data_IF_756569034195
#
_entry.id   IF_756569034195
#
_cell.length_a   1.000
_cell.length_b   1.000
_cell.length_c   1.000
_cell.angle_alpha   90.00
_cell.angle_beta   90.00
_cell.angle_gamma   90.00
#
_symmetry.space_group_name_H-M   'P 1'
#
loop_
_entity.id
_entity.type
_entity.pdbx_description
1 polymer ?
#
# COMPACT_ATOMS: atom_id res chain seq x y z
N UNK A 1 5.68 12.90 -33.51
CA UNK A 1 7.02 12.72 -32.90
C UNK A 1 6.91 11.26 -33.06
N UNK A 2 7.70 10.26 -33.36
CA UNK A 2 7.75 8.69 -33.38
C UNK A 2 7.15 8.01 -32.39
N UNK A 3 6.57 7.20 -32.62
CA UNK A 3 5.52 6.56 -31.37
C UNK A 3 6.48 5.11 -31.74
N UNK A 4 6.74 4.80 -30.52
CA UNK A 4 7.11 2.87 -30.02
C UNK A 4 6.01 1.88 -29.63
N UNK A 5 5.71 0.98 -30.13
CA UNK A 5 5.03 -0.44 -29.36
C UNK A 5 5.69 -1.03 -28.51
N UNK A 6 5.03 -0.66 -27.54
CA UNK A 6 5.50 -1.48 -26.58
C UNK A 6 4.08 -3.08 -26.01
N UNK A 7 4.37 -4.30 -26.24
CA UNK A 7 3.70 -5.27 -25.72
C UNK A 7 4.23 -6.35 -24.48
N UNK A 8 3.22 -6.55 -23.68
CA UNK A 8 3.73 -7.16 -22.45
C UNK A 8 2.59 -7.72 -22.25
N UNK A 9 2.57 -9.50 -21.56
CA UNK A 9 2.06 -10.02 -20.52
C UNK A 9 1.53 -9.36 -19.25
N UNK A 10 -0.12 -9.07 -19.15
CA UNK A 10 -0.78 -8.51 -18.26
C UNK A 10 -1.50 -9.77 -16.73
N UNK A 11 -2.25 -10.00 -15.72
CA UNK A 11 -2.98 -10.71 -15.28
C UNK A 11 -4.14 -10.06 -15.78
N UNK A 12 -4.84 -10.84 -16.47
CA UNK A 12 -6.58 -10.78 -16.10
C UNK A 12 -7.24 -9.91 -15.64
N UNK A 13 -6.91 -10.17 -14.18
CA UNK A 13 -7.44 -9.34 -12.63
C UNK A 13 -6.81 -7.59 -13.37
N UNK A 14 -5.56 -7.23 -13.71
CA UNK A 14 -5.20 -6.32 -13.91
C UNK A 14 -5.51 -5.70 -15.15
N UNK A 15 -6.37 -6.67 -16.01
CA UNK A 15 -6.46 -6.50 -17.23
C UNK A 15 -8.27 -5.66 -16.81
N UNK A 16 -8.95 -6.34 -15.88
CA UNK A 16 -10.52 -5.86 -15.63
C UNK A 16 -10.10 -4.41 -14.86
N UNK A 17 -9.50 -4.22 -14.20
CA UNK A 17 -9.02 -2.84 -13.28
C UNK A 17 -8.93 -2.06 -14.53
N UNK A 18 -7.91 -2.12 -15.11
CA UNK A 18 -7.82 -1.34 -16.33
C UNK A 18 -8.72 -0.67 -16.87
N UNK A 19 -9.65 -1.78 -17.64
CA UNK A 19 -10.99 -1.57 -18.15
C UNK A 19 -11.86 -0.77 -17.57
N UNK A 20 -11.99 -0.81 -16.36
CA UNK A 20 -13.14 -0.51 -15.16
C UNK A 20 -12.68 1.07 -14.99
N UNK A 21 -11.44 1.57 -14.80
CA UNK A 21 -10.61 2.07 -14.64
C UNK A 21 -10.85 3.22 -16.08
N UNK A 22 -10.54 3.04 -17.15
CA UNK A 22 -10.84 3.68 -18.36
C UNK A 22 -12.52 4.17 -18.58
N UNK A 23 -13.12 2.95 -18.34
CA UNK A 23 -14.37 3.75 -18.56
C UNK A 23 -14.99 4.63 -17.91
N UNK A 24 -14.76 4.38 -16.38
CA UNK A 24 -14.99 5.19 -15.56
C UNK A 24 -14.61 6.79 -15.59
N UNK A 25 -13.50 7.22 -15.97
CA UNK A 25 -13.05 8.29 -16.11
C UNK A 25 -12.94 8.97 -17.55
N UNK A 26 -13.00 7.84 -18.38
CA UNK A 26 -13.43 8.42 -20.11
C UNK A 26 -12.22 8.95 -20.42
N UNK A 27 -11.37 7.83 -20.56
CA UNK A 27 -9.81 7.89 -20.51
C UNK A 27 -9.42 6.77 -21.36
N UNK A 28 -8.52 6.62 -22.49
CA UNK A 28 -7.78 5.83 -23.42
C UNK A 28 -6.89 4.71 -22.98
N UNK A 29 -6.70 3.59 -22.81
CA UNK A 29 -5.70 2.61 -22.31
C UNK A 29 -4.53 3.07 -22.45
N UNK A 30 -4.35 3.52 -23.59
CA UNK A 30 -2.94 4.25 -24.29
C UNK A 30 -2.66 5.31 -23.24
N UNK A 31 -3.09 6.28 -23.14
CA UNK A 31 -3.23 7.41 -22.39
C UNK A 31 -3.07 7.09 -20.79
N UNK A 32 -3.62 6.46 -21.14
CA UNK A 32 -3.57 5.25 -18.94
C UNK A 32 -2.51 4.78 -18.73
N UNK A 33 -1.33 4.17 -19.41
CA UNK A 33 -0.56 3.15 -19.71
C UNK A 33 0.76 4.16 -19.70
N UNK A 34 0.00 5.37 -20.99
CA UNK A 34 1.46 6.16 -20.65
C UNK A 34 1.84 7.36 -19.68
N UNK A 35 0.69 7.54 -18.85
CA UNK A 35 0.88 8.57 -17.66
C UNK A 35 0.82 7.72 -16.87
N UNK A 36 0.58 6.58 -16.05
CA UNK A 36 1.24 5.66 -15.66
C UNK A 36 2.57 5.08 -15.37
N UNK A 37 3.69 4.68 -16.22
CA UNK A 37 4.86 4.76 -16.96
C UNK A 37 5.52 6.29 -16.68
N UNK A 38 5.31 7.47 -16.84
CA UNK A 38 5.97 8.60 -16.63
C UNK A 38 6.10 8.72 -15.23
N UNK A 39 4.73 8.50 -14.63
CA UNK A 39 5.03 8.68 -13.22
C UNK A 39 5.57 7.79 -12.29
N UNK A 40 5.83 6.55 -12.80
CA UNK A 40 6.44 5.44 -12.19
C UNK A 40 8.36 5.81 -12.49
N UNK A 41 8.10 6.42 -13.92
CA UNK A 41 9.65 6.44 -13.84
C UNK A 41 10.46 7.94 -13.62
N UNK A 42 9.20 8.97 -13.39
CA UNK A 42 9.84 10.26 -12.91
C UNK A 42 9.85 10.28 -11.01
N UNK A 43 9.27 8.81 -10.48
CA UNK A 43 9.01 8.72 -8.99
C UNK A 43 10.50 8.34 -8.77
N UNK A 44 11.05 6.70 -9.56
CA UNK A 44 12.15 6.74 -9.50
C UNK A 44 13.72 7.68 -9.70
N UNK A 45 13.27 8.58 -10.18
CA UNK A 45 14.33 10.14 -10.34
C UNK A 45 14.69 10.44 -9.83
N UNK A 46 13.47 10.89 -8.81
CA UNK A 46 13.10 12.13 -8.06
C UNK A 46 13.45 11.14 -6.49
N UNK A 47 12.95 10.21 -6.37
CA UNK A 47 13.32 9.49 -4.83
C UNK A 47 14.21 8.46 -5.04
N UNK A 48 14.59 8.03 -3.63
CA UNK A 48 15.76 7.21 -2.96
C UNK A 48 14.82 5.62 -3.33
N UNK A 49 15.23 4.72 -3.75
CA UNK A 49 14.54 3.87 -4.32
C UNK A 49 13.77 2.91 -2.62
N UNK A 50 14.32 3.78 -1.48
CA UNK A 50 14.16 2.90 -0.32
C UNK A 50 12.25 3.64 -0.17
N UNK A 51 12.14 4.40 -0.78
CA UNK A 51 10.62 5.51 -0.68
C UNK A 51 9.84 5.21 -1.80
N UNK A 52 9.89 4.05 -2.84
CA UNK A 52 9.34 3.32 -3.30
C UNK A 52 8.91 1.81 -3.21
N UNK A 53 7.83 2.46 -2.61
CA UNK A 53 6.55 1.00 -2.26
C UNK A 53 6.99 -0.05 -3.48
N UNK A 54 7.63 -1.51 -3.09
CA UNK A 54 7.11 -2.35 -4.54
C UNK A 54 5.80 -2.87 -4.04
N UNK A 55 5.32 -2.79 -5.36
CA UNK A 55 3.81 -3.46 -5.44
C UNK A 55 3.74 -5.17 -5.55
N UNK A 56 5.48 -5.49 -5.05
CA UNK A 56 5.23 -7.16 -4.54
C UNK A 56 6.68 -6.92 -3.92
N UNK A 57 6.17 -7.71 -3.06
CA UNK A 57 7.51 -8.22 -1.81
C UNK A 57 7.78 -9.69 -2.02
N UNK A 58 8.73 -9.96 -2.65
CA UNK A 58 9.40 -11.40 -2.54
C UNK A 58 10.05 -11.83 -1.71
N UNK A 59 9.57 -13.14 -1.42
CA UNK A 59 10.39 -13.64 0.39
C UNK A 59 11.17 -14.80 -0.80
N UNK A 60 11.71 -15.42 0.30
CA UNK A 60 13.07 -16.71 0.49
C UNK A 60 12.07 -17.71 1.30
N UNK A 61 11.96 -18.82 0.42
CA UNK A 61 11.15 -20.05 0.88
C UNK A 61 10.94 -20.27 2.68
N UNK A 62 11.82 -19.77 3.09
CA UNK A 62 12.11 -19.83 4.44
C UNK A 62 11.12 -18.63 5.45
N UNK A 63 11.37 -17.12 4.68
CA UNK A 63 10.67 -16.36 5.12
C UNK A 63 9.43 -16.47 4.99
N UNK A 64 8.56 -16.88 3.88
CA UNK A 64 7.62 -17.15 3.49
C UNK A 64 6.63 -17.90 4.33
N UNK A 65 7.50 -19.31 4.92
CA UNK A 65 7.07 -20.18 5.35
C UNK A 65 6.97 -19.64 6.85
N UNK A 66 7.45 -18.68 7.71
CA UNK A 66 7.65 -17.50 8.67
C UNK A 66 5.98 -16.55 8.81
N UNK A 67 6.14 -16.27 7.52
CA UNK A 67 4.96 -15.06 7.58
C UNK A 67 3.66 -15.61 7.09
N UNK A 68 3.56 -17.01 6.88
CA UNK A 68 2.54 -17.71 6.62
C UNK A 68 2.03 -18.04 8.16
N UNK A 69 2.87 -18.60 8.81
CA UNK A 69 2.77 -18.91 10.42
C UNK A 69 2.27 -17.82 11.45
N UNK A 70 2.74 -16.56 11.00
CA UNK A 70 2.37 -15.22 11.88
C UNK A 70 1.12 -15.19 11.31
N UNK A 71 0.50 -15.19 10.33
CA UNK A 71 -0.49 -14.80 9.62
C UNK A 71 -1.68 -16.06 9.86
N UNK A 72 -1.31 -17.06 10.00
CA UNK A 72 -2.46 -18.42 10.89
C UNK A 72 -2.52 -18.37 12.27
N UNK A 73 -1.47 -18.18 12.89
CA UNK A 73 -1.26 -18.11 14.65
C UNK A 73 -1.05 -16.55 14.67
N UNK A 74 -1.31 -15.39 14.97
CA UNK A 74 -1.14 -14.37 15.07
C UNK A 74 -0.40 -14.28 16.31
N UNK A 75 0.49 -13.54 16.84
CA UNK A 75 0.95 -13.48 18.09
C UNK A 75 -0.20 -12.38 18.89
N UNK A 76 0.09 -12.50 20.15
CA UNK A 76 -0.72 -11.24 20.71
C UNK A 76 0.20 -9.99 20.69
N UNK A 77 -0.43 -8.81 20.75
CA UNK A 77 0.05 -7.39 20.52
C UNK A 77 0.78 -7.08 21.76
N UNK A 78 2.41 -6.87 21.65
CA UNK A 78 2.79 -6.41 22.15
C UNK A 78 2.61 -5.49 23.23
N UNK A 79 3.42 -4.82 24.97
CA UNK A 79 3.36 -4.03 25.29
C UNK A 79 3.18 -2.41 24.27
N UNK A 80 4.61 -2.67 23.91
CA UNK A 80 5.00 -1.36 23.20
C UNK A 80 3.85 -0.91 22.18
N UNK A 81 3.45 -2.72 21.15
CA UNK A 81 2.40 -1.79 20.18
C UNK A 81 1.20 -1.35 20.57
N UNK A 82 0.22 -2.03 22.13
CA UNK A 82 -0.68 -1.16 22.52
C UNK A 82 -0.42 -0.21 22.79
N UNK A 83 0.45 -0.02 23.58
CA UNK A 83 0.99 1.44 23.79
C UNK A 83 0.67 2.59 22.79
N UNK A 84 1.60 2.31 21.53
CA UNK A 84 1.47 3.04 20.08
C UNK A 84 0.02 3.39 19.85
N UNK A 85 -0.66 2.24 19.92
CA UNK A 85 -2.49 2.31 19.26
C UNK A 85 -3.29 2.94 20.27
N UNK A 86 -3.04 2.64 21.45
CA UNK A 86 -3.75 3.42 22.54
C UNK A 86 -3.96 4.82 22.70
N UNK A 87 -2.76 5.55 21.85
CA UNK A 87 -3.51 7.45 22.01
C UNK A 87 -3.56 7.55 20.66
N UNK A 88 -4.15 6.78 19.71
CA UNK A 88 -4.96 6.78 18.32
C UNK A 88 -6.37 6.64 18.51
N UNK A 89 -7.02 7.16 19.28
CA UNK A 89 -8.58 7.08 19.16
C UNK A 89 -9.08 6.26 17.78
N UNK A 90 -9.72 5.26 18.35
CA UNK A 90 -10.47 4.92 16.90
C UNK A 90 -11.53 5.38 16.50
N UNK A 91 -11.72 6.02 15.48
CA UNK A 91 -12.83 6.79 14.78
C UNK A 91 -14.10 5.49 15.14
N UNK A 92 -13.86 4.90 15.19
CA UNK A 92 -15.38 3.39 15.24
C UNK A 92 -15.64 2.93 16.34
N UNK A 93 -15.10 3.40 17.75
CA UNK A 93 -15.01 2.24 19.37
C UNK A 93 -16.05 3.52 19.89
N UNK A 94 -17.08 2.46 20.04
CA UNK A 94 -18.61 3.09 20.78
C UNK A 94 -18.20 2.93 22.61
N UNK A 95 -17.24 4.11 22.90
CA UNK A 95 -17.78 4.90 23.78
C UNK A 95 -16.72 5.97 24.30
N UNK A 96 -17.68 7.33 24.07
CA UNK A 96 -16.84 8.97 24.60
C UNK A 96 -17.01 8.85 25.70
N UNK A 97 -15.48 8.29 25.84
CA UNK A 97 -14.60 8.83 27.22
C UNK A 97 -13.13 9.58 26.73
N UNK A 98 -13.63 11.18 27.54
CA UNK A 98 -12.29 11.77 27.07
C UNK A 98 -11.34 11.28 28.51
N UNK A 99 -9.76 10.93 27.38
CA UNK A 99 -8.61 11.16 28.71
C UNK A 99 -8.76 11.63 29.85
N UNK A 100 -8.59 11.68 31.25
CA UNK A 100 -8.36 12.63 31.67
C UNK A 100 -6.50 12.71 31.27
N UNK A 101 -6.26 14.09 31.87
CA UNK A 101 -5.31 14.91 31.77
C UNK A 101 -4.83 14.62 33.09
N UNK A 102 -3.46 13.77 32.86
CA UNK A 102 -2.40 13.52 33.72
C UNK A 102 -1.64 14.71 34.38
N UNK A 103 -1.81 15.16 35.26
CA UNK A 103 -1.04 16.71 35.54
C UNK A 103 0.42 16.23 35.89
N UNK A 104 1.30 17.21 34.88
CA UNK A 104 2.43 17.13 34.59
C UNK A 104 3.35 17.16 36.31
N UNK A 105 4.40 16.18 36.74
CA UNK A 105 4.84 16.05 38.05
C UNK A 105 5.87 17.05 37.70
N UNK A 106 5.84 18.05 38.35
CA UNK A 106 7.47 19.07 38.15
C UNK A 106 8.11 18.56 38.82
#
# INVERSE_FOLDING_TARGET
MPTTQISAHIPDELKARLDRFVRAHGVTRAHLIEQALQHHLQALEELPPEAIIPTRIVLTPRSARRVRELVEHPPKPTRAMKALFSDRRDPRAPDGRRPAVLPERR
#
